data_IF_339364129275
#
_entry.id   IF_339364129275
#
_cell.length_a   1.000
_cell.length_b   1.000
_cell.length_c   1.000
_cell.angle_alpha   90.00
_cell.angle_beta   90.00
_cell.angle_gamma   90.00
#
_symmetry.space_group_name_H-M   'P 1'
#
loop_
_entity.id
_entity.type
_entity.pdbx_description
1 polymer ?
#
# COMPACT_ATOMS: atom_id res chain seq x y z
N UNK A 1 -30.29 11.97 10.62
CA UNK A 1 -30.21 12.56 12.26
C UNK A 1 -30.64 14.16 12.10
N UNK A 2 -31.62 14.73 12.72
CA UNK A 2 -32.22 15.81 12.76
C UNK A 2 -32.41 16.26 13.95
N UNK A 3 -31.99 17.60 14.30
CA UNK A 3 -32.21 18.46 15.69
C UNK A 3 -33.65 19.14 15.09
N UNK A 4 -34.45 19.25 16.27
CA UNK A 4 -35.56 20.00 16.38
C UNK A 4 -35.80 21.39 17.00
N UNK A 5 -36.50 22.54 16.89
CA UNK A 5 -36.77 23.49 17.71
C UNK A 5 -38.16 23.57 19.18
N UNK A 6 -38.22 23.95 20.40
CA UNK A 6 -39.21 23.52 20.81
C UNK A 6 -40.66 23.85 19.92
N UNK A 7 -40.75 24.31 18.96
CA UNK A 7 -42.16 24.43 18.18
C UNK A 7 -42.35 23.14 17.38
N UNK A 8 -41.47 22.35 17.35
CA UNK A 8 -41.26 20.88 16.38
C UNK A 8 -40.93 21.39 14.75
N UNK A 9 -40.37 22.75 14.65
CA UNK A 9 -39.74 22.41 13.47
C UNK A 9 -38.01 22.79 13.67
N UNK A 10 -38.30 21.48 12.13
CA UNK A 10 -36.38 21.40 12.00
C UNK A 10 -35.62 22.25 12.35
N UNK A 11 -34.52 22.22 12.83
CA UNK A 11 -33.45 23.03 12.94
C UNK A 11 -32.49 23.34 11.89
N UNK A 12 -31.75 21.64 12.53
CA UNK A 12 -30.55 20.99 11.40
C UNK A 12 -31.50 19.46 10.78
N UNK A 13 -30.79 19.24 9.61
CA UNK A 13 -30.81 17.88 9.46
C UNK A 13 -29.26 17.39 8.64
N UNK A 14 -28.68 16.06 9.34
CA UNK A 14 -27.91 15.72 9.01
C UNK A 14 -27.72 14.28 8.21
N UNK A 15 -27.67 14.00 7.21
CA UNK A 15 -27.63 12.21 6.53
C UNK A 15 -26.11 11.68 7.10
N UNK A 16 -26.32 10.60 8.00
CA UNK A 16 -25.32 10.07 8.39
C UNK A 16 -25.74 8.68 7.40
N UNK A 17 -24.70 8.13 7.28
CA UNK A 17 -25.03 6.74 6.19
C UNK A 17 -24.88 5.29 6.81
N UNK A 18 -24.83 5.72 8.22
CA UNK A 18 -25.29 4.38 9.08
C UNK A 18 -26.36 4.77 9.90
N UNK A 19 -26.92 3.71 10.69
CA UNK A 19 -27.80 3.90 11.93
C UNK A 19 -27.54 4.17 12.95
N UNK A 20 -27.47 5.22 13.74
CA UNK A 20 -26.86 5.02 15.39
C UNK A 20 -27.77 3.73 15.91
N UNK A 21 -26.56 3.16 16.82
CA UNK A 21 -26.44 2.39 17.68
C UNK A 21 -26.89 2.88 19.00
N UNK A 22 -26.20 4.07 19.31
CA UNK A 22 -27.03 4.54 20.68
C UNK A 22 -27.42 5.87 20.44
N UNK A 23 -28.03 6.15 22.01
CA UNK A 23 -28.70 7.72 22.28
C UNK A 23 -27.39 8.74 21.95
N UNK A 24 -28.17 10.21 21.40
CA UNK A 24 -26.76 11.11 21.17
C UNK A 24 -26.69 11.36 22.41
N UNK A 25 -25.60 11.47 22.70
CA UNK A 25 -24.99 12.70 24.12
C UNK A 25 -24.15 13.88 23.63
N UNK A 26 -25.11 15.27 24.55
CA UNK A 26 -24.52 16.59 24.47
C UNK A 26 -23.78 16.87 25.59
N UNK A 27 -22.26 17.67 24.65
CA UNK A 27 -21.23 18.06 25.58
C UNK A 27 -21.84 19.16 25.96
N UNK A 28 -21.01 19.48 26.82
CA UNK A 28 -21.05 20.84 28.22
C UNK A 28 -20.82 22.18 27.27
N UNK A 29 -20.25 21.85 25.59
CA UNK A 29 -19.69 22.76 25.04
C UNK A 29 -20.62 22.83 23.72
N UNK A 30 -21.74 22.31 23.95
CA UNK A 30 -22.77 21.76 22.85
C UNK A 30 -22.59 20.92 21.85
N UNK A 31 -21.21 20.14 21.79
CA UNK A 31 -20.84 19.22 20.96
C UNK A 31 -22.10 18.10 20.92
N UNK A 32 -22.49 17.44 19.99
CA UNK A 32 -23.35 16.28 19.82
C UNK A 32 -22.41 14.98 19.58
N UNK A 33 -22.47 13.88 20.67
CA UNK A 33 -21.44 12.45 20.06
C UNK A 33 -22.78 11.70 19.88
N UNK A 34 -22.36 10.80 18.71
CA UNK A 34 -23.46 9.73 18.30
C UNK A 34 -22.72 8.11 17.91
N UNK A 35 -22.65 7.06 18.83
CA UNK A 35 -22.29 6.03 18.45
C UNK A 35 -22.84 5.42 16.87
N UNK A 36 -22.01 4.93 16.11
CA UNK A 36 -22.81 3.71 15.20
C UNK A 36 -22.10 2.77 15.59
N UNK A 37 -22.73 1.30 14.92
CA UNK A 37 -22.28 -0.09 15.14
C UNK A 37 -22.37 -0.49 13.70
N UNK A 38 -21.27 -1.14 13.45
CA UNK A 38 -21.48 -2.06 12.48
C UNK A 38 -21.60 -3.69 12.46
N UNK A 39 -22.33 -3.98 11.69
CA UNK A 39 -22.81 -5.41 11.76
C UNK A 39 -22.09 -6.24 12.33
N UNK A 40 -20.61 -5.72 12.15
CA UNK A 40 -19.41 -7.23 12.39
C UNK A 40 -18.65 -6.60 13.44
N UNK A 41 -19.38 -5.73 14.51
CA UNK A 41 -18.68 -5.29 15.73
C UNK A 41 -17.71 -4.00 15.73
N UNK A 42 -17.39 -3.79 14.51
CA UNK A 42 -17.07 -2.42 14.67
C UNK A 42 -17.97 -1.35 14.81
N UNK A 43 -17.29 0.47 14.85
CA UNK A 43 -17.99 1.20 14.62
C UNK A 43 -17.52 2.52 14.61
N UNK A 44 -17.98 3.74 14.82
CA UNK A 44 -17.77 5.12 14.33
C UNK A 44 -18.69 5.94 15.79
N UNK A 45 -17.80 6.81 16.46
CA UNK A 45 -18.16 7.78 17.13
C UNK A 45 -18.06 9.14 16.45
N UNK A 46 -19.31 9.35 16.18
CA UNK A 46 -18.80 10.76 15.54
C UNK A 46 -19.50 12.05 16.41
N UNK A 47 -18.26 13.20 16.32
CA UNK A 47 -18.81 14.77 16.98
C UNK A 47 -19.38 15.76 16.23
N UNK A 48 -20.44 16.29 16.20
CA UNK A 48 -21.29 16.95 15.65
C UNK A 48 -21.68 18.32 16.12
N UNK A 49 -21.15 19.56 15.48
CA UNK A 49 -21.38 20.83 16.32
C UNK A 49 -22.82 21.13 16.30
N UNK A 50 -23.40 21.55 17.67
CA UNK A 50 -24.90 21.63 17.77
C UNK A 50 -25.29 22.94 16.27
N UNK A 51 -24.76 23.02 15.19
CA UNK A 51 -25.42 24.11 14.52
C UNK A 51 -25.66 23.21 13.06
N UNK A 52 -25.04 21.52 13.00
CA UNK A 52 -25.31 20.68 12.43
C UNK A 52 -24.01 20.81 11.13
N UNK A 53 -23.05 22.20 11.32
CA UNK A 53 -22.32 22.15 10.20
C UNK A 53 -20.64 21.57 10.55
N UNK A 54 -20.37 20.92 9.85
CA UNK A 54 -18.90 20.80 10.21
C UNK A 54 -18.41 20.91 8.52
N UNK A 55 -17.13 21.85 8.50
CA UNK A 55 -16.28 21.43 6.84
C UNK A 55 -15.38 19.98 6.96
N UNK A 56 -16.22 19.03 6.14
CA UNK A 56 -14.82 18.08 5.63
C UNK A 56 -13.62 18.74 4.96
N UNK A 57 -12.42 18.78 5.95
CA UNK A 57 -11.42 19.37 4.91
C UNK A 57 -10.69 17.98 4.54
N UNK A 58 -10.63 18.09 3.42
CA UNK A 58 -9.38 16.65 2.47
C UNK A 58 -8.07 17.51 2.34
N UNK A 59 -6.76 16.53 2.21
CA UNK A 59 -6.10 17.27 1.78
C UNK A 59 -5.10 16.05 1.83
N UNK A 60 -4.42 16.45 0.60
CA UNK A 60 -4.13 14.65 -0.02
C UNK A 60 -2.52 15.06 -0.02
N UNK A 61 -1.82 14.42 0.36
CA UNK A 61 -0.36 14.20 0.66
C UNK A 61 0.57 13.96 -0.80
N UNK A 62 1.55 14.33 -1.71
CA UNK A 62 2.01 13.72 -2.47
C UNK A 62 3.23 13.00 -2.29
N UNK A 63 3.89 12.99 -0.82
CA UNK A 63 4.99 12.54 -0.59
C UNK A 63 4.63 11.19 0.68
N UNK A 64 5.78 10.39 1.01
CA UNK A 64 5.94 9.38 1.65
C UNK A 64 6.27 10.53 3.21
N UNK A 65 5.83 10.25 4.45
CA UNK A 65 6.60 11.21 5.27
C UNK A 65 5.49 10.96 6.32
N UNK A 66 6.21 11.72 7.96
CA UNK A 66 5.38 12.41 8.92
C UNK A 66 4.73 13.65 8.53
N UNK A 67 3.62 13.67 9.11
CA UNK A 67 2.81 14.69 8.79
C UNK A 67 2.21 15.02 10.48
N UNK A 68 2.30 16.55 10.82
CA UNK A 68 1.75 16.58 12.04
C UNK A 68 0.66 17.65 11.85
N UNK A 69 -0.67 17.20 11.88
CA UNK A 69 -1.32 17.91 10.87
C UNK A 69 -1.98 18.57 12.79
N UNK A 70 -1.60 20.22 12.73
CA UNK A 70 -2.86 20.79 14.07
C UNK A 70 -3.80 21.39 13.56
N UNK A 71 -4.61 21.14 14.22
CA UNK A 71 -6.29 21.58 14.36
C UNK A 71 -6.37 22.78 14.96
N UNK A 72 -6.40 24.06 14.69
CA UNK A 72 -6.08 24.97 15.74
C UNK A 72 -7.72 26.02 15.69
N UNK A 73 -8.24 26.35 16.77
CA UNK A 73 -9.25 27.14 17.13
C UNK A 73 -9.23 28.66 17.51
N UNK A 74 -10.16 29.43 17.33
CA UNK A 74 -9.38 31.15 17.57
C UNK A 74 -11.29 31.22 17.83
N UNK A 75 -11.21 31.78 19.21
CA UNK A 75 -11.89 32.25 19.80
C UNK A 75 -12.50 33.98 19.02
N UNK A 76 -13.46 34.59 19.36
CA UNK A 76 -13.84 36.35 19.01
C UNK A 76 -12.90 37.23 19.69
N UNK A 77 -12.51 36.84 20.71
CA UNK A 77 -11.72 37.37 21.50
C UNK A 77 -9.61 37.67 20.99
N UNK A 78 -10.36 36.41 19.67
CA UNK A 78 -8.75 36.52 19.36
C UNK A 78 -8.08 35.39 19.74
N UNK A 79 -7.79 35.27 21.33
CA UNK A 79 -7.31 33.72 21.41
C UNK A 79 -7.72 32.24 21.04
N UNK A 80 -6.41 32.06 20.84
CA UNK A 80 -6.47 30.20 19.79
C UNK A 80 -6.27 29.09 21.18
N UNK A 81 -6.68 27.91 20.57
CA UNK A 81 -6.27 26.54 20.84
C UNK A 81 -6.23 25.73 19.90
N UNK A 82 -4.75 24.82 20.59
CA UNK A 82 -4.71 23.95 19.45
C UNK A 82 -4.93 22.57 19.56
N UNK A 83 -4.81 21.38 18.70
CA UNK A 83 -4.57 20.41 18.90
C UNK A 83 -3.66 19.75 18.11
N UNK A 84 -2.86 18.50 18.22
CA UNK A 84 -2.36 17.91 16.72
C UNK A 84 -2.48 16.34 16.50
N UNK A 85 -2.36 15.59 15.75
CA UNK A 85 -2.27 14.32 15.19
C UNK A 85 -1.52 14.68 14.55
N UNK A 86 -0.23 13.21 14.58
CA UNK A 86 0.99 12.87 13.35
C UNK A 86 -0.33 11.48 12.63
N UNK A 87 0.05 11.77 11.05
CA UNK A 87 -0.11 11.35 10.41
C UNK A 87 0.90 10.15 9.15
N UNK A 88 1.33 9.28 9.62
CA UNK A 88 2.51 8.63 8.63
C UNK A 88 1.65 8.24 7.14
N UNK A 89 2.57 8.77 6.12
CA UNK A 89 2.42 7.96 4.76
C UNK A 89 3.23 7.51 4.27
N UNK A 90 3.10 6.58 3.82
CA UNK A 90 4.24 5.51 2.98
C UNK A 90 4.51 5.53 2.18
N UNK A 91 6.00 5.05 1.75
CA UNK A 91 5.86 4.69 0.07
C UNK A 91 5.17 3.87 -0.65
N UNK A 92 4.64 3.97 -1.83
CA UNK A 92 3.57 3.37 -2.64
C UNK A 92 5.06 1.92 -2.69
N UNK A 93 4.87 0.68 -2.29
CA UNK A 93 5.42 -0.20 -3.39
C UNK A 93 4.76 -1.21 -3.82
N UNK A 94 5.32 -2.34 -4.50
CA UNK A 94 5.03 -3.18 -5.11
C UNK A 94 5.34 -4.53 -4.23
N UNK A 95 4.03 -5.49 -4.07
CA UNK A 95 4.27 -6.87 -3.26
C UNK A 95 3.40 -7.69 -3.85
N UNK A 96 4.04 -8.91 -3.88
CA UNK A 96 3.91 -10.26 -5.02
C UNK A 96 2.92 -11.12 -3.43
N UNK A 97 3.57 -10.69 -2.87
CA UNK A 97 3.05 -11.77 -1.30
C UNK A 97 3.69 -13.34 -1.70
N UNK A 98 3.62 -13.53 0.23
CA UNK A 98 3.88 -15.16 -0.23
C UNK A 98 3.35 -15.66 -1.04
N UNK A 99 3.48 -17.16 -1.66
CA UNK A 99 2.07 -17.72 -2.15
C UNK A 99 1.43 -19.02 -0.74
N UNK A 100 0.33 -19.09 -0.82
CA UNK A 100 -0.29 -20.22 -0.26
C UNK A 100 0.70 -21.52 -0.61
N UNK A 101 0.73 -22.15 -1.75
CA UNK A 101 2.02 -22.99 -2.32
C UNK A 101 2.63 -22.67 -2.98
N UNK A 102 4.29 -22.31 -2.15
CA UNK A 102 5.20 -21.72 -2.82
C UNK A 102 5.90 -22.73 -3.30
N UNK A 103 6.25 -24.25 -3.18
CA UNK A 103 6.49 -25.32 -3.98
C UNK A 103 6.13 -26.37 -4.85
N UNK A 104 6.34 -26.46 -5.72
CA UNK A 104 7.90 -26.76 -6.19
C UNK A 104 8.52 -25.06 -6.14
N UNK A 105 10.00 -25.24 -5.54
CA UNK A 105 10.94 -23.87 -5.58
C UNK A 105 12.18 -24.70 -6.13
N UNK A 106 12.23 -23.70 -7.04
CA UNK A 106 13.77 -24.13 -7.50
C UNK A 106 14.40 -22.73 -8.33
N UNK A 107 15.80 -22.65 -8.47
CA UNK A 107 16.48 -21.29 -8.91
C UNK A 107 16.68 -21.66 -10.09
N UNK A 108 16.37 -20.07 -10.69
CA UNK A 108 16.79 -20.10 -12.23
C UNK A 108 16.70 -18.77 -12.58
N UNK A 109 15.69 -18.49 -14.43
CA UNK A 109 15.67 -17.03 -14.60
C UNK A 109 14.54 -17.23 -14.49
N UNK A 110 13.59 -15.97 -14.29
CA UNK A 110 12.36 -15.39 -14.38
C UNK A 110 11.98 -14.22 -15.44
N UNK A 111 11.37 -14.24 -16.78
CA UNK A 111 10.93 -13.49 -17.83
C UNK A 111 9.40 -13.26 -17.79
N UNK A 112 9.26 -12.24 -17.38
CA UNK A 112 7.83 -11.55 -16.98
C UNK A 112 7.40 -10.26 -17.25
N UNK A 113 6.19 -9.56 -17.20
CA UNK A 113 5.84 -8.37 -16.83
C UNK A 113 5.24 -8.00 -15.67
N UNK A 114 5.35 -6.74 -15.19
CA UNK A 114 4.52 -6.31 -13.85
C UNK A 114 4.31 -4.71 -14.08
N UNK A 115 2.89 -4.58 -13.63
CA UNK A 115 1.81 -3.34 -13.99
C UNK A 115 1.40 -2.67 -12.71
N UNK A 116 2.34 -1.63 -12.40
CA UNK A 116 1.56 -1.42 -11.04
C UNK A 116 0.64 -0.79 -11.16
N UNK A 117 -0.51 -1.00 -9.64
CA UNK A 117 -1.73 0.08 -9.72
C UNK A 117 -1.29 1.38 -9.48
N UNK A 118 -0.07 2.05 -9.02
CA UNK A 118 -0.09 3.25 -8.19
C UNK A 118 1.94 3.35 -8.92
N UNK A 119 1.98 4.66 -8.60
CA UNK A 119 2.75 4.85 -8.95
C UNK A 119 4.14 4.60 -7.95
N UNK A 120 5.65 3.73 -8.31
CA UNK A 120 6.61 3.17 -7.54
C UNK A 120 7.36 3.58 -7.44
N UNK A 121 8.12 4.53 -6.43
CA UNK A 121 10.11 5.09 -6.19
C UNK A 121 10.22 3.50 -6.03
N UNK A 122 11.38 2.60 -6.97
CA UNK A 122 12.24 1.82 -6.64
C UNK A 122 13.15 1.90 -6.65
N UNK A 123 13.68 1.61 -5.17
CA UNK A 123 15.52 1.97 -4.81
C UNK A 123 16.12 0.33 -4.24
N UNK A 124 14.92 -0.78 -3.87
CA UNK A 124 14.77 -2.32 -3.36
C UNK A 124 14.02 -3.19 -3.68
N UNK A 125 15.24 -4.25 -4.02
CA UNK A 125 13.95 -5.20 -4.11
C UNK A 125 14.19 -6.45 -3.68
N UNK A 126 13.09 -6.79 -3.08
CA UNK A 126 13.24 -8.37 -2.11
C UNK A 126 12.78 -9.52 -2.66
N UNK A 127 13.11 -10.86 -2.82
CA UNK A 127 12.68 -11.89 -3.48
C UNK A 127 12.27 -12.80 -1.87
N UNK A 128 11.07 -13.56 -1.81
CA UNK A 128 10.76 -13.82 -0.55
C UNK A 128 11.50 -15.62 -0.87
N UNK A 129 12.29 -16.01 0.35
CA UNK A 129 13.01 -16.62 0.30
C UNK A 129 11.75 -18.31 0.89
N UNK A 130 12.09 -19.50 0.10
CA UNK A 130 11.60 -20.58 0.90
C UNK A 130 12.08 -20.89 2.17
N UNK A 131 11.68 -21.64 3.30
CA UNK A 131 11.82 -21.68 5.03
C UNK A 131 13.12 -22.11 4.88
N UNK A 132 14.21 -21.33 5.83
CA UNK A 132 15.63 -22.14 5.98
C UNK A 132 16.40 -22.21 4.39
N UNK A 133 16.20 -21.58 3.17
CA UNK A 133 16.84 -21.58 2.28
C UNK A 133 17.84 -19.94 2.13
N UNK A 134 17.95 -19.27 2.54
CA UNK A 134 18.21 -18.20 2.23
C UNK A 134 18.13 -17.23 0.87
N UNK A 135 17.37 -17.64 0.33
CA UNK A 135 16.71 -17.08 -0.81
C UNK A 135 16.67 -15.95 -1.00
N UNK A 136 17.80 -15.30 -2.62
CA UNK A 136 17.78 -14.36 -3.15
C UNK A 136 17.57 -14.16 -4.28
N UNK A 137 17.66 -13.15 -4.66
CA UNK A 137 17.92 -13.31 -6.75
C UNK A 137 19.42 -12.57 -6.41
N UNK A 138 20.07 -13.23 -7.42
CA UNK A 138 21.44 -12.56 -7.49
C UNK A 138 21.53 -11.15 -8.90
N UNK A 139 20.39 -11.40 -9.92
CA UNK A 139 20.21 -10.16 -10.77
C UNK A 139 18.58 -10.42 -10.96
N UNK A 140 18.84 -8.69 -11.51
CA UNK A 140 17.46 -8.25 -11.60
C UNK A 140 17.43 -6.87 -12.46
N UNK A 141 16.70 -6.96 -13.83
CA UNK A 141 16.79 -5.99 -14.97
C UNK A 141 15.28 -5.58 -15.17
N UNK A 142 14.97 -4.54 -15.56
CA UNK A 142 13.66 -4.11 -15.85
C UNK A 142 13.81 -3.20 -16.96
N UNK A 143 13.10 -3.19 -17.92
CA UNK A 143 12.91 -2.94 -19.42
C UNK A 143 11.57 -2.10 -19.75
N UNK A 144 10.80 -0.95 -20.55
CA UNK A 144 10.13 -0.91 -20.80
C UNK A 144 9.85 -1.34 -21.86
N UNK A 145 8.25 -1.90 -22.32
CA UNK A 145 7.85 -3.11 -22.97
C UNK A 145 7.96 -2.64 -23.97
N UNK A 146 7.50 -1.19 -24.65
CA UNK A 146 7.20 -0.75 -25.66
C UNK A 146 8.25 -1.20 -26.54
N UNK A 147 9.62 -0.54 -25.96
CA UNK A 147 10.66 -0.60 -26.91
C UNK A 147 11.90 -1.50 -26.40
N UNK A 148 11.94 -1.93 -25.29
CA UNK A 148 12.70 -3.28 -24.59
C UNK A 148 14.24 -1.89 -24.58
N UNK A 149 14.52 -0.91 -24.36
CA UNK A 149 15.05 -0.04 -23.57
C UNK A 149 15.06 -0.69 -22.35
N UNK A 150 16.66 -0.71 -21.69
CA UNK A 150 16.74 -0.97 -20.36
C UNK A 150 16.49 -0.16 -19.44
N UNK A 151 15.52 -0.48 -18.63
CA UNK A 151 15.32 0.49 -17.34
C UNK A 151 16.17 1.43 -16.09
N UNK A 152 16.43 -0.15 -15.37
CA UNK A 152 17.10 -0.26 -14.81
C UNK A 152 17.44 -1.72 -14.45
N UNK A 153 18.69 -1.68 -13.48
CA UNK A 153 19.31 -3.27 -13.01
C UNK A 153 20.03 -3.14 -11.56
N UNK A 154 19.97 -4.32 -11.20
CA UNK A 154 20.51 -4.48 -9.71
C UNK A 154 21.10 -5.77 -9.59
N UNK A 155 22.50 -6.46 -9.13
CA UNK A 155 23.15 -7.40 -8.71
C UNK A 155 23.12 -7.46 -7.17
N UNK A 156 22.92 -8.58 -6.80
CA UNK A 156 23.14 -8.77 -5.56
C UNK A 156 24.60 -9.08 -5.24
N UNK A 157 25.01 -7.68 -3.94
CA UNK A 157 26.71 -7.41 -3.79
C UNK A 157 26.78 -8.64 -2.33
N UNK A 158 26.02 -9.64 -1.99
CA UNK A 158 26.40 -10.20 -0.80
C UNK A 158 26.46 -9.89 0.60
N UNK A 159 26.39 -10.26 1.66
CA UNK A 159 26.13 -10.34 3.15
C UNK A 159 27.28 -9.15 3.90
N UNK A 160 28.32 -9.31 3.19
CA UNK A 160 29.57 -8.36 3.83
C UNK A 160 29.16 -6.97 5.14
N UNK A 161 28.00 -6.45 4.31
CA UNK A 161 27.20 -5.36 5.17
C UNK A 161 26.16 -6.06 6.17
N UNK A 162 26.33 -6.91 6.50
CA UNK A 162 24.51 -7.22 6.94
C UNK A 162 23.42 -8.12 6.29
N UNK A 163 23.13 -8.77 7.10
CA UNK A 163 22.06 -9.47 6.68
C UNK A 163 20.61 -8.97 5.92
N UNK A 164 20.87 -8.54 4.72
CA UNK A 164 19.69 -8.15 3.72
C UNK A 164 19.60 -8.78 2.56
N UNK A 165 18.39 -9.69 2.38
CA UNK A 165 17.91 -10.49 1.24
C UNK A 165 17.85 -9.70 -0.06
N UNK A 166 18.02 -8.65 0.13
CA UNK A 166 17.80 -7.65 -1.19
C UNK A 166 18.57 -7.09 -2.08
N UNK A 167 18.06 -7.29 -3.20
CA UNK A 167 18.90 -5.99 -4.58
C UNK A 167 18.70 -4.44 -3.85
N UNK A 168 19.72 -3.72 -4.32
CA UNK A 168 19.99 -2.16 -4.31
C UNK A 168 19.54 -2.24 -5.42
N UNK A 169 19.26 -1.17 -6.29
CA UNK A 169 19.83 -0.47 -7.24
C UNK A 169 20.52 0.79 -7.33
N UNK A 170 21.45 1.08 -8.02
CA UNK A 170 22.59 1.59 -7.76
C UNK A 170 21.98 3.52 -9.02
N UNK A 171 20.89 3.17 -9.47
CA UNK A 171 20.20 4.23 -9.80
C UNK A 171 18.60 3.74 -9.67
N UNK A 172 17.70 4.68 -8.73
CA UNK A 172 16.63 4.30 -8.56
C UNK A 172 15.89 4.95 -9.77
N UNK A 173 14.24 4.16 -9.45
CA UNK A 173 13.74 4.86 -10.89
C UNK A 173 12.42 4.79 -10.66
N UNK A 174 11.25 4.75 -11.50
CA UNK A 174 9.89 4.80 -11.02
C UNK A 174 9.17 3.83 -11.67
N UNK A 175 8.38 3.04 -11.77
CA UNK A 175 7.71 2.42 -12.26
C UNK A 175 6.08 3.05 -11.87
N UNK A 176 5.80 3.48 -12.84
CA UNK A 176 4.42 4.24 -13.09
C UNK A 176 3.13 3.24 -13.27
N UNK A 177 1.97 3.81 -12.71
CA UNK A 177 0.55 3.68 -12.31
C UNK A 177 0.54 2.77 -13.83
N UNK A 178 -0.30 1.57 -14.18
CA UNK A 178 -0.81 1.33 -15.10
C UNK A 178 0.18 1.56 -16.56
N UNK A 179 1.76 1.46 -16.36
CA UNK A 179 2.93 1.38 -17.60
C UNK A 179 2.94 -0.09 -16.82
N UNK A 180 3.00 -0.75 -18.22
CA UNK A 180 4.00 -2.69 -18.30
C UNK A 180 5.20 -1.98 -18.55
N UNK A 181 6.23 -2.94 -17.58
CA UNK A 181 7.35 -3.32 -18.06
C UNK A 181 7.69 -5.12 -17.67
N UNK A 182 8.82 -5.06 -19.00
CA UNK A 182 9.70 -6.50 -18.97
C UNK A 182 10.32 -6.20 -17.87
N UNK A 183 10.80 -7.60 -17.21
CA UNK A 183 11.72 -7.96 -16.39
C UNK A 183 12.02 -9.15 -16.25
N UNK A 184 13.41 -9.53 -15.83
CA UNK A 184 14.15 -10.60 -16.38
C UNK A 184 14.62 -10.60 -14.38
N UNK A 185 14.57 -11.70 -13.70
CA UNK A 185 15.21 -12.04 -12.19
C UNK A 185 16.06 -13.43 -12.25
N UNK A 186 17.10 -12.96 -12.04
CA UNK A 186 17.55 -14.39 -11.52
C UNK A 186 17.70 -14.70 -10.41
N UNK A 187 17.17 -16.08 -9.96
CA UNK A 187 17.05 -16.56 -8.76
C UNK A 187 18.54 -17.05 -7.94
N UNK A 188 19.26 -16.98 -6.90
CA UNK A 188 20.23 -17.81 -6.66
C UNK A 188 20.15 -18.61 -5.89
N UNK A 189 19.39 -18.51 -4.57
CA UNK A 189 18.52 -19.76 -3.76
C UNK A 189 17.14 -19.93 -4.42
N UNK A 190 16.58 -20.66 -3.44
CA UNK A 190 14.97 -21.39 -3.42
C UNK A 190 13.97 -20.37 -3.07
N UNK A 191 13.39 -19.40 -4.18
CA UNK A 191 12.28 -18.37 -4.14
C UNK A 191 11.30 -19.15 -3.58
N UNK A 192 10.32 -18.33 -3.24
CA UNK A 192 8.83 -18.57 -3.04
C UNK A 192 7.97 -18.34 -4.53
N UNK A 193 7.66 -19.11 -5.01
CA UNK A 193 6.66 -19.22 -7.00
C UNK A 193 5.66 -19.17 -6.20
N UNK A 194 5.01 -18.43 -7.03
CA UNK A 194 3.50 -18.44 -7.15
C UNK A 194 3.27 -19.22 -8.60
N UNK A 195 2.78 -20.67 -8.27
CA UNK A 195 2.13 -21.54 -9.36
C UNK A 195 1.35 -21.39 -10.08
N UNK A 196 1.18 -20.05 -11.17
CA UNK A 196 -0.14 -19.17 -11.72
C UNK A 196 0.68 -18.46 -12.86
N UNK A 197 -0.25 -18.50 -14.16
CA UNK A 197 0.36 -18.06 -15.31
C UNK A 197 0.35 -16.22 -15.20
N UNK A 198 -0.12 -16.07 -14.65
CA UNK A 198 -0.73 -14.15 -13.47
C UNK A 198 -1.00 -14.25 -12.43
N UNK A 199 -0.36 -13.10 -11.93
CA UNK A 199 -1.23 -12.71 -10.28
C UNK A 199 -1.72 -11.08 -10.46
N UNK A 200 -2.38 -11.18 -10.12
CA UNK A 200 -3.31 -9.89 -9.60
C UNK A 200 -3.22 -9.53 -8.37
N UNK A 201 -2.27 -8.73 -7.55
CA UNK A 201 -2.15 -8.27 -6.48
C UNK A 201 -2.71 -6.85 -5.93
N UNK A 202 -2.35 -6.42 -5.04
CA UNK A 202 -3.19 -5.04 -4.62
C UNK A 202 -2.85 -3.80 -5.20
N UNK A 203 -0.94 -4.16 -5.07
CA UNK A 203 -0.54 -3.34 -5.86
C UNK A 203 0.01 -3.01 -7.55
N UNK A 204 -1.01 -4.35 -8.19
CA UNK A 204 -0.96 -4.13 -9.80
C UNK A 204 -0.78 -5.37 -10.25
N UNK A 205 -0.29 -6.31 -11.28
CA UNK A 205 -0.59 -7.11 -11.84
C UNK A 205 1.30 -7.71 -12.02
N UNK A 206 1.76 -8.97 -12.17
CA UNK A 206 2.44 -9.87 -12.50
C UNK A 206 2.28 -10.40 -13.24
N UNK A 207 3.52 -11.24 -14.33
CA UNK A 207 3.43 -12.80 -15.28
C UNK A 207 4.62 -12.95 -15.24
N UNK A 208 4.99 -14.27 -15.22
CA UNK A 208 5.93 -14.88 -15.94
C UNK A 208 6.01 -16.08 -16.91
N UNK A 209 5.79 -15.29 -18.20
CA UNK A 209 5.67 -16.09 -19.42
C UNK A 209 7.04 -17.10 -19.64
N UNK A 210 8.35 -16.78 -18.99
CA UNK A 210 9.16 -18.31 -18.79
C UNK A 210 10.19 -17.89 -17.76
N UNK A 211 9.63 -18.80 -17.54
CA UNK A 211 11.23 -19.25 -15.92
C UNK A 211 11.96 -20.34 -16.56
N UNK A 212 12.97 -20.25 -16.29
CA UNK A 212 13.97 -21.50 -16.96
C UNK A 212 15.07 -21.53 -15.85
N UNK A 213 14.58 -23.12 -15.59
CA UNK A 213 15.50 -23.62 -14.09
C UNK A 213 16.27 -24.06 -14.23
N UNK A 214 17.71 -24.52 -12.81
CA UNK A 214 18.58 -24.97 -13.55
C UNK A 214 18.90 -26.14 -13.71
N UNK A 215 18.11 -27.02 -14.48
CA UNK A 215 18.20 -27.82 -15.19
C UNK A 215 18.01 -27.57 -17.08
N UNK A 216 17.28 -26.27 -16.71
CA UNK A 216 17.21 -26.15 -18.33
C UNK A 216 15.65 -26.24 -18.64
N UNK A 217 14.94 -26.81 -17.55
CA UNK A 217 13.62 -26.98 -18.12
C UNK A 217 12.56 -25.16 -17.83
N UNK A 218 11.44 -25.53 -18.52
CA UNK A 218 10.86 -24.26 -19.12
C UNK A 218 9.61 -24.45 -18.43
N UNK A 219 8.91 -23.32 -17.73
CA UNK A 219 7.81 -23.10 -16.79
C UNK A 219 7.05 -21.91 -17.62
N UNK A 220 5.91 -21.70 -17.71
CA UNK A 220 4.80 -19.96 -17.99
C UNK A 220 4.52 -20.16 -16.91
N UNK A 221 4.12 -20.68 -15.59
CA UNK A 221 3.35 -20.00 -14.31
C UNK A 221 3.72 -20.43 -13.48
N UNK A 222 5.61 -19.76 -13.30
CA UNK A 222 6.15 -19.48 -12.16
C UNK A 222 6.67 -18.57 -11.94
N UNK A 223 5.70 -17.92 -11.01
CA UNK A 223 5.53 -16.22 -10.90
C UNK A 223 6.59 -16.21 -9.56
N UNK A 224 7.76 -15.25 -9.78
CA UNK A 224 9.05 -15.03 -8.41
C UNK A 224 7.75 -14.14 -7.10
N UNK A 225 7.85 -14.58 -6.07
CA UNK A 225 7.41 -13.69 -4.85
C UNK A 225 8.48 -12.78 -4.56
N UNK A 226 8.07 -11.60 -5.19
CA UNK A 226 9.19 -10.21 -4.76
C UNK A 226 8.26 -9.01 -4.42
N UNK A 227 8.81 -8.28 -3.96
CA UNK A 227 8.26 -7.03 -3.01
C UNK A 227 9.09 -6.13 -3.60
N UNK A 228 8.98 -4.60 -3.87
CA UNK A 228 9.87 -3.52 -4.89
C UNK A 228 9.28 -2.00 -3.59
N UNK A 229 10.40 -1.51 -3.29
CA UNK A 229 9.89 -0.48 -2.63
C UNK A 229 11.40 0.62 -2.23
N UNK A 230 10.91 2.05 -1.94
CA UNK A 230 12.11 2.81 -1.70
C UNK A 230 12.67 2.93 -0.25
#
# INVERSE_FOLDING_TARGET
MSAINPNGSTKWSLHIRVNPSSSPLIGPDGTIYIGTAYGDGGGTLYAINPNGTGEIITHSYSSAGNYIVTLTVRDDGGATTSTSKTIIIYSPIFDADSPANPYPSIRGTHNGTITPSHDIYVTKMYTYPCFKTGGHSEFVVFYYQNNNTKLANGTWIGSYLGNYPWIEFATPFTLYKDATYNYTIITGSYPQVHHTPSLLTDNGWINCTKFTDANGEIYTDWIPAIRLWS
#
